data_IF_725746131355
#
_entry.id   IF_725746131355
#
_cell.length_a   1.000
_cell.length_b   1.000
_cell.length_c   1.000
_cell.angle_alpha   90.00
_cell.angle_beta   90.00
_cell.angle_gamma   90.00
#
_symmetry.space_group_name_H-M   'P 1'
#
loop_
_entity.id
_entity.type
_entity.pdbx_description
1 polymer ?
#
# COMPACT_ATOMS: atom_id res chain seq x y z
N UNK A 1 -2.22 -1.98 57.18
CA UNK A 1 -1.99 -3.04 56.38
C UNK A 1 -2.74 -3.11 54.51
N UNK A 2 -2.36 -2.60 53.70
CA UNK A 2 -0.92 -2.62 52.80
C UNK A 2 -1.53 -2.01 51.62
N UNK A 3 -0.11 -1.57 50.87
CA UNK A 3 0.31 -1.18 50.02
C UNK A 3 -0.75 -1.66 48.76
N UNK A 4 -1.48 -0.95 47.54
CA UNK A 4 -0.48 -0.79 46.20
C UNK A 4 -1.14 -0.34 45.40
N UNK A 5 -0.10 1.33 46.17
CA UNK A 5 -0.63 2.58 44.86
C UNK A 5 0.84 3.19 44.97
N UNK A 6 2.03 3.10 45.54
CA UNK A 6 3.04 3.63 45.48
C UNK A 6 4.45 2.73 45.19
N UNK A 7 4.24 2.31 43.60
CA UNK A 7 5.42 1.63 42.69
C UNK A 7 5.53 1.96 41.50
N UNK A 8 4.62 3.30 40.95
CA UNK A 8 4.72 3.45 39.93
C UNK A 8 5.35 4.77 39.67
N UNK A 9 6.27 5.35 40.08
CA UNK A 9 7.03 6.49 40.08
C UNK A 9 8.37 6.78 40.35
N UNK A 10 9.28 5.22 39.53
CA UNK A 10 10.82 5.54 39.49
C UNK A 10 11.34 4.67 38.58
N UNK A 11 11.15 4.41 37.02
CA UNK A 11 11.95 4.38 36.65
C UNK A 11 11.90 5.03 34.67
N UNK A 12 11.53 6.34 34.92
CA UNK A 12 12.15 7.71 34.50
C UNK A 12 13.41 7.73 34.46
N UNK A 13 14.22 7.21 34.13
CA UNK A 13 15.83 7.88 34.33
C UNK A 13 16.83 6.56 33.85
N UNK A 14 17.43 6.28 32.54
CA UNK A 14 18.51 5.43 32.10
C UNK A 14 17.67 4.49 31.11
N UNK A 15 16.77 4.86 30.19
CA UNK A 15 16.87 4.05 29.26
C UNK A 15 17.21 4.97 27.49
N UNK A 16 16.93 6.39 27.62
CA UNK A 16 17.48 7.27 26.57
C UNK A 16 18.43 7.14 25.71
N UNK A 17 18.98 5.94 25.76
CA UNK A 17 19.88 5.75 24.68
C UNK A 17 20.41 4.75 24.30
N UNK A 18 19.19 3.20 23.82
CA UNK A 18 19.48 2.13 23.05
C UNK A 18 18.74 2.22 22.21
N UNK A 19 17.72 2.91 21.99
CA UNK A 19 16.72 3.42 20.88
C UNK A 19 17.30 3.97 19.74
N UNK A 20 18.48 5.07 20.38
CA UNK A 20 19.10 6.05 19.11
C UNK A 20 20.04 5.22 18.27
N UNK A 21 20.55 3.90 18.94
CA UNK A 21 21.63 3.34 18.22
C UNK A 21 21.02 2.24 16.85
N UNK A 22 19.61 1.76 17.45
CA UNK A 22 18.64 0.93 15.97
C UNK A 22 18.61 1.70 14.72
N UNK A 23 18.42 2.80 15.01
CA UNK A 23 17.96 4.03 13.85
C UNK A 23 18.99 4.27 13.11
N UNK A 24 20.43 4.16 13.93
CA UNK A 24 21.73 4.49 13.67
C UNK A 24 22.24 3.50 12.79
N UNK A 25 21.60 2.41 12.70
CA UNK A 25 22.20 1.18 12.05
C UNK A 25 21.95 0.51 10.63
N UNK A 26 20.35 1.29 10.37
CA UNK A 26 20.26 1.41 8.52
C UNK A 26 21.58 1.98 7.68
N UNK A 27 21.89 1.28 6.72
CA UNK A 27 23.14 1.56 5.84
C UNK A 27 23.06 2.67 5.20
N UNK A 28 24.73 3.45 5.47
CA UNK A 28 24.83 4.88 5.13
C UNK A 28 24.58 4.93 3.46
N UNK A 29 23.80 5.81 2.62
CA UNK A 29 22.93 5.97 1.95
C UNK A 29 21.66 6.82 1.89
N UNK A 30 21.85 8.16 1.74
CA UNK A 30 20.70 9.11 1.17
C UNK A 30 19.87 8.85 2.36
N UNK A 31 20.00 9.32 4.03
CA UNK A 31 18.46 9.57 4.28
C UNK A 31 18.77 11.01 4.61
N UNK A 32 17.39 12.08 4.52
CA UNK A 32 17.36 13.35 4.95
C UNK A 32 18.35 14.01 6.00
N UNK A 33 19.36 14.32 5.73
CA UNK A 33 19.89 15.04 6.90
C UNK A 33 18.93 16.08 7.76
N UNK A 34 18.12 16.61 7.15
CA UNK A 34 17.28 17.29 7.71
C UNK A 34 15.99 17.00 8.18
N UNK A 35 15.90 16.67 9.68
CA UNK A 35 15.04 16.04 10.04
C UNK A 35 13.59 16.98 10.26
N UNK A 36 13.92 17.93 10.16
CA UNK A 36 12.70 19.05 10.29
C UNK A 36 11.67 19.19 9.35
N UNK A 37 11.74 18.60 8.29
CA UNK A 37 11.07 18.29 7.14
C UNK A 37 11.21 17.07 5.93
N UNK A 38 10.12 16.43 5.82
CA UNK A 38 10.06 14.97 5.14
C UNK A 38 9.06 15.44 4.18
N UNK A 39 9.42 15.08 2.36
CA UNK A 39 7.94 14.86 2.26
C UNK A 39 7.97 13.55 1.34
N UNK A 40 6.82 12.88 1.64
CA UNK A 40 7.06 11.40 1.02
C UNK A 40 5.82 11.46 -0.38
N UNK A 41 6.08 10.89 -1.44
CA UNK A 41 5.25 10.71 -1.93
C UNK A 41 4.72 9.02 -2.09
N UNK A 42 3.14 9.10 -1.83
CA UNK A 42 2.56 7.90 -2.07
C UNK A 42 1.80 7.85 -3.66
N UNK A 43 1.88 6.95 -3.95
CA UNK A 43 1.71 5.91 -5.51
C UNK A 43 0.87 4.98 -5.16
N UNK A 44 0.26 4.19 -3.87
CA UNK A 44 -0.14 3.19 -3.87
C UNK A 44 -1.31 3.45 -2.63
N UNK A 45 -1.48 2.45 -1.53
CA UNK A 45 -2.45 2.72 -0.27
C UNK A 45 -2.11 3.86 0.26
N UNK A 46 -0.97 4.56 0.49
CA UNK A 46 -0.53 6.11 0.77
C UNK A 46 -1.50 6.90 0.20
N UNK A 47 -2.27 6.81 -0.98
CA UNK A 47 -3.16 7.81 -1.42
C UNK A 47 -4.79 8.06 -0.09
N UNK A 48 -5.19 7.22 0.40
CA UNK A 48 -5.89 6.74 1.12
C UNK A 48 -6.07 6.47 2.59
N UNK A 49 -4.83 5.77 2.82
CA UNK A 49 -4.32 5.56 4.13
C UNK A 49 -2.95 5.83 4.46
N UNK A 50 -2.50 7.16 4.97
CA UNK A 50 -1.29 7.47 4.96
C UNK A 50 -0.75 6.90 6.10
N UNK A 51 -1.66 7.00 7.53
CA UNK A 51 -1.19 6.46 8.78
C UNK A 51 0.26 6.90 9.61
N UNK A 52 0.16 8.63 9.11
CA UNK A 52 0.94 9.19 9.70
C UNK A 52 0.49 10.72 10.14
N UNK A 53 0.73 11.62 10.57
CA UNK A 53 0.93 13.13 11.24
C UNK A 53 1.71 13.94 9.87
N UNK A 54 0.45 14.67 9.20
CA UNK A 54 0.76 15.39 8.05
C UNK A 54 0.88 16.41 8.11
N UNK A 55 1.75 18.15 7.52
CA UNK A 55 1.61 18.95 7.64
C UNK A 55 0.52 19.43 7.04
N UNK A 56 0.79 18.99 5.40
CA UNK A 56 0.11 18.94 4.40
C UNK A 56 0.13 17.86 3.44
N UNK A 57 -1.31 17.53 2.60
CA UNK A 57 -1.47 17.00 1.48
C UNK A 57 -1.27 17.49 0.20
N UNK A 58 -0.75 16.90 -0.75
CA UNK A 58 -1.02 17.76 -2.03
C UNK A 58 -0.80 16.96 -3.85
N UNK A 59 -1.89 17.05 -4.39
CA UNK A 59 -1.93 15.80 -5.02
C UNK A 59 -1.01 16.18 -6.46
N UNK A 60 -0.19 15.53 -7.12
CA UNK A 60 0.29 15.42 -8.15
C UNK A 60 0.96 13.74 -8.74
N UNK A 61 2.29 14.41 -9.57
CA UNK A 61 2.84 13.07 -10.28
C UNK A 61 3.93 13.08 -10.32
N UNK A 62 4.83 12.21 -10.47
CA UNK A 62 6.43 11.78 -10.47
C UNK A 62 6.62 11.22 -12.14
N UNK A 63 7.64 11.77 -12.73
CA UNK A 63 8.35 11.22 -13.83
C UNK A 63 9.09 10.14 -14.23
N UNK A 64 9.46 9.25 -15.05
CA UNK A 64 10.33 8.36 -15.28
C UNK A 64 9.89 6.95 -14.83
N UNK A 65 8.71 6.77 -14.66
CA UNK A 65 8.39 5.85 -13.64
C UNK A 65 6.95 5.06 -14.07
N UNK A 66 6.27 3.99 -14.07
CA UNK A 66 5.08 3.22 -14.40
C UNK A 66 4.64 2.88 -13.06
N UNK A 67 3.00 2.59 -12.70
CA UNK A 67 2.75 1.89 -11.73
C UNK A 67 2.53 0.33 -12.84
N UNK A 68 2.84 -0.72 -11.68
CA UNK A 68 2.17 -1.90 -11.94
C UNK A 68 1.79 -2.90 -10.43
N UNK A 69 0.65 -3.45 -10.67
CA UNK A 69 0.98 -4.42 -9.59
C UNK A 69 1.50 -5.85 -9.44
N UNK A 70 2.47 -5.32 -9.07
CA UNK A 70 3.85 -6.98 -9.52
C UNK A 70 4.28 -6.70 -8.14
N UNK A 71 4.04 -6.27 -6.88
CA UNK A 71 4.02 -6.97 -5.70
C UNK A 71 3.10 -7.95 -5.24
N UNK A 72 3.81 -8.57 -4.36
CA UNK A 72 2.85 -9.89 -3.79
C UNK A 72 2.15 -9.35 -2.37
N UNK A 73 1.27 -9.93 -1.77
CA UNK A 73 0.85 -9.18 -0.44
C UNK A 73 0.53 -10.39 0.04
N UNK A 74 1.06 -10.61 1.06
CA UNK A 74 0.71 -11.89 1.41
C UNK A 74 -0.19 -11.47 3.41
N UNK A 75 -0.08 -10.53 4.01
CA UNK A 75 -0.65 -10.27 5.12
C UNK A 75 -1.80 -9.08 4.93
N UNK A 76 -1.47 -7.94 3.76
CA UNK A 76 -2.68 -6.96 3.73
C UNK A 76 -3.49 -6.83 2.98
N UNK A 77 -3.44 -7.61 1.78
CA UNK A 77 -4.38 -7.50 0.61
C UNK A 77 -4.69 -9.54 0.03
N UNK A 78 -3.62 -10.56 0.95
CA UNK A 78 -4.03 -11.76 0.16
C UNK A 78 -3.21 -12.65 1.46
N UNK A 79 -3.10 -13.56 1.18
CA UNK A 79 -2.36 -14.46 2.40
C UNK A 79 -1.47 -15.53 2.27
N UNK A 80 -0.54 -16.08 2.79
CA UNK A 80 0.58 -16.71 2.33
C UNK A 80 -0.04 -17.69 1.06
N UNK A 81 -0.80 -18.53 1.40
CA UNK A 81 -1.67 -19.22 0.55
C UNK A 81 -2.29 -18.62 -0.98
N UNK A 82 -2.48 -17.46 -0.70
CA UNK A 82 -3.36 -16.58 -1.89
C UNK A 82 -2.71 -15.45 -1.84
N UNK A 83 -1.85 -15.46 -2.00
CA UNK A 83 -1.10 -13.82 -2.09
C UNK A 83 -1.91 -12.48 -3.08
N UNK A 84 -2.01 -11.43 -2.57
CA UNK A 84 -2.92 -10.28 -3.30
C UNK A 84 -1.79 -9.63 -4.08
N UNK A 85 -2.20 -8.95 -5.22
CA UNK A 85 -0.81 -8.02 -5.76
C UNK A 85 -1.30 -6.37 -5.18
N UNK A 86 -0.68 -5.65 -5.02
CA UNK A 86 -0.05 -4.68 -4.33
C UNK A 86 0.64 -3.41 -5.71
N UNK A 87 0.31 -2.22 -5.74
CA UNK A 87 0.91 -1.07 -6.30
C UNK A 87 3.11 -1.44 -6.17
N UNK A 88 3.64 -1.09 -7.09
CA UNK A 88 4.89 -1.15 -7.38
C UNK A 88 5.03 0.22 -8.39
N UNK A 89 6.46 0.65 -8.31
CA UNK A 89 7.16 1.35 -9.20
C UNK A 89 8.29 0.98 -10.13
N UNK A 90 7.66 0.53 -11.43
CA UNK A 90 9.28 0.26 -12.39
C UNK A 90 9.47 1.34 -13.22
N UNK A 91 10.88 1.11 -13.56
CA UNK A 91 11.38 2.51 -14.88
C UNK A 91 10.41 2.66 -15.85
N UNK A 92 10.21 3.61 -16.48
CA UNK A 92 9.57 3.75 -17.88
C UNK A 92 10.65 4.38 -18.54
N UNK A 93 10.32 3.64 -20.25
CA UNK A 93 11.29 3.68 -21.00
C UNK A 93 11.01 5.61 -22.05
N UNK A 94 10.09 5.89 -20.94
CA UNK A 94 9.51 7.25 -21.58
C UNK A 94 9.87 8.27 -20.27
N UNK A 95 10.99 8.91 -20.38
CA UNK A 95 10.94 10.19 -18.96
C UNK A 95 9.78 11.10 -18.97
N UNK A 96 8.76 10.89 -19.86
CA UNK A 96 7.82 12.01 -19.75
C UNK A 96 6.90 11.24 -18.70
N UNK A 97 6.73 9.85 -18.54
CA UNK A 97 5.93 8.94 -18.26
C UNK A 97 5.44 9.80 -16.43
N UNK A 98 4.02 9.71 -16.27
CA UNK A 98 3.63 10.26 -15.09
C UNK A 98 2.97 8.73 -14.25
N UNK A 99 3.27 9.12 -13.17
CA UNK A 99 2.70 8.52 -12.34
C UNK A 99 2.27 9.15 -10.96
N UNK A 100 1.19 9.38 -11.07
CA UNK A 100 -0.36 10.07 -10.02
C UNK A 100 0.20 9.84 -8.58
N UNK A 101 -0.75 10.47 -7.74
CA UNK A 101 -0.47 9.90 -6.51
C UNK A 101 -0.52 11.42 -5.67
N UNK A 102 -0.11 11.13 -4.10
CA UNK A 102 -0.47 12.42 -3.18
C UNK A 102 1.19 12.36 -2.55
N UNK A 103 2.08 13.56 -2.69
CA UNK A 103 2.67 14.15 -1.60
C UNK A 103 2.51 14.72 -0.19
N UNK A 104 3.11 13.84 0.89
CA UNK A 104 2.67 14.65 2.15
C UNK A 104 4.02 15.18 2.73
N UNK A 105 3.88 16.31 3.50
CA UNK A 105 4.98 17.08 4.32
C UNK A 105 4.62 16.56 5.00
N UNK A 106 5.27 16.22 6.01
CA UNK A 106 5.70 16.00 7.82
C UNK A 106 6.76 16.90 7.68
N UNK A 107 6.19 17.71 9.55
CA UNK A 107 7.32 18.25 9.65
C UNK A 107 7.61 18.64 11.50
N UNK A 108 8.52 18.22 11.74
CA UNK A 108 8.98 18.18 13.10
C UNK A 108 9.77 16.77 13.53
N UNK A 109 11.04 17.22 14.05
CA UNK A 109 11.52 15.22 13.94
C UNK A 109 10.67 14.27 14.81
N UNK A 110 9.96 15.10 15.56
CA UNK A 110 9.51 13.38 16.04
C UNK A 110 8.33 13.08 15.22
N UNK A 111 7.75 13.67 14.21
CA UNK A 111 6.99 13.50 13.33
C UNK A 111 7.54 12.44 12.24
N UNK A 112 8.83 12.98 11.70
CA UNK A 112 9.24 12.58 10.64
C UNK A 112 9.85 11.40 10.92
N UNK A 113 10.72 10.92 12.58
CA UNK A 113 11.03 9.93 13.03
C UNK A 113 9.55 8.77 12.87
N UNK A 114 8.66 8.98 13.38
CA UNK A 114 7.37 8.12 13.84
C UNK A 114 6.86 7.36 12.33
N UNK A 115 6.76 9.01 11.02
CA UNK A 115 6.24 8.07 9.91
C UNK A 115 8.17 7.22 9.41
N UNK A 116 8.80 7.74 9.01
CA UNK A 116 9.95 6.69 8.57
C UNK A 116 10.03 5.38 9.67
N UNK A 117 10.02 5.14 10.62
CA UNK A 117 9.28 4.08 11.48
C UNK A 117 8.48 3.47 10.81
N UNK A 118 7.04 4.12 10.59
CA UNK A 118 5.47 3.56 10.25
C UNK A 118 6.29 2.76 9.06
N UNK A 119 7.01 3.69 8.08
CA UNK A 119 7.11 3.52 6.36
C UNK A 119 7.90 2.20 6.57
N UNK A 120 9.15 2.18 7.13
CA UNK A 120 9.85 0.65 7.33
C UNK A 120 9.36 -0.03 7.10
N UNK A 121 8.48 -0.25 8.35
CA UNK A 121 8.04 -1.48 9.05
C UNK A 121 6.74 -1.89 7.75
N UNK A 122 6.52 -1.02 7.18
CA UNK A 122 5.55 -1.74 6.11
C UNK A 122 5.91 -1.74 4.77
N UNK A 123 6.89 -1.28 4.17
CA UNK A 123 7.72 -1.33 2.98
C UNK A 123 8.69 -1.75 2.66
N UNK A 124 9.73 -1.91 3.99
CA UNK A 124 11.35 -2.38 3.55
C UNK A 124 11.04 -3.51 4.53
N UNK A 125 10.95 -3.85 5.81
CA UNK A 125 10.67 -5.62 6.50
C UNK A 125 9.69 -6.24 5.75
N UNK A 126 8.57 -6.10 4.99
CA UNK A 126 7.63 -6.44 4.44
C UNK A 126 7.73 -6.80 2.64
N UNK A 127 8.25 -5.88 2.27
CA UNK A 127 8.34 -5.21 0.40
C UNK A 127 9.57 -5.60 0.12
N UNK A 128 10.80 -5.20 0.42
CA UNK A 128 11.99 -4.79 -0.29
C UNK A 128 12.37 -3.86 -1.19
N UNK A 129 11.36 -2.92 -0.34
CA UNK A 129 10.95 -1.24 -1.42
C UNK A 129 12.84 -0.13 -0.59
N UNK A 130 12.98 0.30 -1.89
CA UNK A 130 14.18 1.27 -1.67
C UNK A 130 13.53 2.38 -1.92
N UNK A 131 14.12 3.56 -0.45
CA UNK A 131 13.43 4.86 -0.33
C UNK A 131 14.25 6.19 -1.07
N UNK A 132 14.02 6.30 -2.32
CA UNK A 132 14.97 7.17 -3.72
C UNK A 132 14.30 8.41 -3.81
N UNK A 133 14.94 9.53 -4.00
CA UNK A 133 14.76 10.96 -4.13
C UNK A 133 13.99 11.39 -5.78
N UNK A 134 12.89 11.87 -5.86
CA UNK A 134 12.55 12.02 -7.18
C UNK A 134 11.82 13.18 -7.08
N UNK A 135 11.70 13.97 -8.32
CA UNK A 135 10.54 15.38 -8.53
C UNK A 135 9.59 15.16 -8.64
N UNK A 136 8.76 15.48 -7.58
CA UNK A 136 7.05 15.54 -7.49
C UNK A 136 6.38 17.14 -7.82
N UNK A 137 5.51 16.68 -8.68
CA UNK A 137 5.05 17.85 -9.82
C UNK A 137 3.73 18.26 -9.43
N UNK A 138 3.01 18.86 -8.27
CA UNK A 138 1.97 19.25 -7.73
C UNK A 138 0.77 19.69 -8.88
N UNK A 139 -0.33 19.84 -8.95
CA UNK A 139 -1.22 20.32 -9.42
C UNK A 139 -2.23 21.53 -9.65
N UNK A 140 -1.34 22.52 -8.81
CA UNK A 140 -1.71 23.38 -7.96
C UNK A 140 -1.76 24.52 -9.64
N UNK A 141 -3.30 25.50 -9.58
CA UNK A 141 -3.21 26.22 -10.51
C UNK A 141 -2.04 27.15 -10.36
N UNK A 142 -1.16 27.15 -11.79
CA UNK A 142 0.26 28.08 -11.87
C UNK A 142 1.29 27.41 -12.10
N UNK A 143 2.14 27.86 -12.32
CA UNK A 143 3.67 27.17 -12.70
C UNK A 143 3.93 25.99 -11.55
N UNK A 144 3.63 24.57 -12.78
CA UNK A 144 4.19 23.71 -11.84
C UNK A 144 5.71 23.60 -11.65
N UNK A 145 6.29 24.46 -10.17
CA UNK A 145 7.40 23.85 -10.39
C UNK A 145 7.63 22.53 -9.76
N UNK A 146 8.66 21.64 -9.62
CA UNK A 146 9.25 20.49 -9.25
C UNK A 146 9.55 20.92 -7.53
N UNK A 147 8.77 19.62 -6.76
CA UNK A 147 9.28 19.69 -5.62
C UNK A 147 10.08 18.60 -4.98
N UNK A 148 10.82 18.36 -4.18
CA UNK A 148 11.62 17.25 -3.59
C UNK A 148 10.69 16.59 -3.00
N UNK A 149 10.63 15.32 -3.45
CA UNK A 149 10.15 14.19 -2.59
C UNK A 149 10.55 12.58 -2.36
N UNK A 150 10.63 12.38 -1.12
CA UNK A 150 10.62 10.64 -1.40
C UNK A 150 9.77 9.82 -2.23
N UNK A 151 10.40 8.61 -2.32
CA UNK A 151 9.38 7.24 -2.53
C UNK A 151 9.90 6.14 -2.42
N UNK A 152 9.02 5.37 -1.97
CA UNK A 152 9.31 3.85 -1.62
C UNK A 152 9.32 3.31 -3.35
N UNK A 153 10.52 2.72 -3.69
CA UNK A 153 10.44 2.39 -5.07
C UNK A 153 10.81 0.39 -4.87
N UNK A 154 10.26 -0.22 -5.80
CA UNK A 154 10.67 -1.52 -5.45
C UNK A 154 11.42 -1.73 -7.21
N UNK A 155 12.88 -1.86 -6.92
CA UNK A 155 13.67 -2.34 -8.00
C UNK A 155 13.55 -4.05 -7.51
N UNK A 156 12.58 -4.40 -9.00
CA UNK A 156 12.26 -5.75 -8.75
C UNK A 156 13.72 -6.31 -9.36
N UNK A 157 13.65 -7.79 -9.24
CA UNK A 157 15.08 -8.88 -8.35
C UNK A 157 16.36 -7.79 -9.50
N UNK A 158 16.65 -7.12 -8.48
CA UNK A 158 18.44 -6.26 -9.35
C UNK A 158 19.54 -7.81 -9.33
N UNK A 159 19.65 -7.80 -11.21
CA UNK A 159 20.32 -9.46 -11.06
C UNK A 159 21.96 -9.40 -10.57
N UNK A 160 22.05 -8.26 -10.14
CA UNK A 160 24.05 -7.95 -9.15
C UNK A 160 23.11 -8.39 -7.46
N UNK A 161 22.20 -8.55 -7.14
CA UNK A 161 21.81 -8.55 -5.44
C UNK A 161 21.32 -10.21 -5.71
N UNK A 162 21.45 -10.74 -6.35
CA UNK A 162 20.92 -12.26 -6.70
C UNK A 162 21.65 -13.57 -6.00
N UNK A 163 22.98 -13.37 -6.01
CA UNK A 163 24.44 -13.36 -5.07
C UNK A 163 25.03 -13.27 -3.99
N UNK A 164 24.26 -11.90 -3.67
CA UNK A 164 25.01 -11.71 -2.05
C UNK A 164 23.92 -11.51 -0.69
N UNK A 165 22.80 -11.92 -1.32
CA UNK A 165 21.63 -12.82 -0.11
C UNK A 165 22.50 -14.00 0.04
N UNK A 166 23.44 -15.01 -0.10
CA UNK A 166 23.69 -15.72 0.60
C UNK A 166 24.75 -16.13 1.53
N UNK A 167 24.52 -15.44 2.00
CA UNK A 167 25.43 -15.63 3.95
C UNK A 167 24.54 -14.90 4.62
N UNK A 168 23.39 -15.13 5.36
CA UNK A 168 22.92 -14.58 6.67
C UNK A 168 22.44 -15.72 7.79
N UNK A 169 23.39 -16.04 8.59
CA UNK A 169 23.06 -16.83 9.63
C UNK A 169 21.87 -17.91 9.62
N UNK A 170 22.35 -19.10 9.50
CA UNK A 170 20.94 -20.69 9.61
C UNK A 170 19.61 -20.25 10.72
N UNK A 171 19.48 -19.24 11.66
CA UNK A 171 18.60 -19.17 12.43
C UNK A 171 17.42 -17.85 12.36
N UNK A 172 17.47 -17.69 11.19
CA UNK A 172 16.41 -16.36 10.73
C UNK A 172 15.58 -17.41 9.73
N UNK A 173 14.43 -17.38 9.92
CA UNK A 173 13.82 -17.95 8.88
C UNK A 173 13.18 -16.63 7.40
N UNK A 174 14.24 -16.67 6.50
CA UNK A 174 13.89 -15.37 5.88
C UNK A 174 12.55 -15.87 4.60
N UNK A 175 11.44 -15.90 5.45
CA UNK A 175 10.35 -15.94 4.74
C UNK A 175 9.42 -14.41 4.11
N UNK A 176 10.53 -13.64 4.01
CA UNK A 176 10.08 -12.07 3.34
C UNK A 176 11.35 -11.39 2.04
N UNK A 177 12.00 -12.18 1.89
CA UNK A 177 13.02 -11.54 0.59
C UNK A 177 12.60 -11.51 -1.00
N UNK A 178 11.25 -12.12 -1.23
CA UNK A 178 11.38 -12.38 -2.98
C UNK A 178 9.15 -12.11 -2.68
N UNK A 179 8.61 -10.91 -2.47
CA UNK A 179 7.20 -10.26 -2.92
C UNK A 179 7.11 -10.07 -3.70
N UNK A 180 8.14 -10.27 -5.17
CA UNK A 180 8.04 -9.71 -6.19
C UNK A 180 7.25 -10.81 -7.50
N UNK A 181 6.41 -10.55 -7.86
CA UNK A 181 5.49 -11.43 -8.50
C UNK A 181 5.74 -11.17 -9.86
N UNK A 182 6.38 -9.98 -10.03
CA UNK A 182 6.66 -9.62 -11.52
C UNK A 182 5.34 -9.57 -12.57
N UNK A 183 5.77 -9.92 -13.61
CA UNK A 183 4.63 -9.06 -14.77
C UNK A 183 3.91 -10.89 -15.20
N UNK A 184 2.86 -10.81 -15.18
CA UNK A 184 1.61 -11.50 -15.56
C UNK A 184 0.52 -10.83 -16.50
N UNK A 185 -0.45 -11.50 -17.37
CA UNK A 185 -1.17 -11.29 -18.26
C UNK A 185 -2.10 -10.53 -17.39
N UNK A 186 -2.83 -9.59 -18.25
CA UNK A 186 -4.16 -9.01 -17.33
C UNK A 186 -5.48 -9.51 -16.53
N UNK A 187 -5.76 -10.29 -17.49
CA UNK A 187 -6.60 -11.45 -16.75
C UNK A 187 -6.09 -12.43 -15.52
N UNK A 188 -4.67 -13.39 -15.34
CA UNK A 188 -4.18 -13.53 -14.72
C UNK A 188 -3.87 -12.60 -13.32
N UNK A 189 -3.83 -11.39 -13.67
CA UNK A 189 -3.89 -10.24 -12.62
C UNK A 189 -5.21 -9.85 -11.92
N UNK A 190 -5.81 -9.89 -12.66
CA UNK A 190 -7.63 -9.57 -12.15
C UNK A 190 -8.08 -10.77 -11.67
N UNK A 191 -7.65 -12.31 -11.80
CA UNK A 191 -8.21 -13.03 -11.20
C UNK A 191 -7.32 -13.68 -9.82
N UNK A 192 -6.39 -13.37 -9.63
CA UNK A 192 -5.53 -13.28 -8.60
C UNK A 192 -6.06 -12.10 -7.51
N UNK A 193 -6.08 -10.92 -8.13
CA UNK A 193 -6.93 -9.62 -7.27
C UNK A 193 -8.08 -10.04 -6.75
N UNK A 194 -8.94 -10.71 -7.68
CA UNK A 194 -10.54 -10.74 -7.03
C UNK A 194 -10.75 -12.36 -6.08
N UNK A 195 -9.54 -12.90 -6.36
CA UNK A 195 -9.95 -13.95 -5.40
C UNK A 195 -9.04 -13.59 -4.19
N UNK A 196 -8.27 -13.05 -3.90
CA UNK A 196 -7.43 -12.60 -2.89
C UNK A 196 -8.08 -11.46 -1.81
N UNK A 197 -7.60 -12.31 -0.67
CA UNK A 197 -8.15 -10.71 1.01
C UNK A 197 -7.28 -11.27 1.76
N UNK A 198 -7.08 -9.96 2.20
CA UNK A 198 -5.95 -9.91 3.41
C UNK A 198 -6.97 -9.42 4.61
N UNK A 199 -5.87 -9.25 5.38
CA UNK A 199 -6.25 -8.16 6.99
C UNK A 199 -6.70 -6.97 6.61
N UNK A 200 -6.81 -6.11 5.51
CA UNK A 200 -6.90 -4.69 5.01
C UNK A 200 -8.30 -5.13 3.91
N UNK A 201 -8.54 -6.57 4.05
CA UNK A 201 -9.57 -6.33 2.99
C UNK A 201 -10.00 -6.96 1.98
N UNK A 202 -10.72 -7.26 0.60
CA UNK A 202 -10.44 -7.79 -0.60
C UNK A 202 -9.13 -7.27 -1.44
N UNK A 203 -8.64 -7.70 -2.60
CA UNK A 203 -7.30 -6.85 -3.18
C UNK A 203 -7.89 -6.34 -4.40
N UNK A 204 -9.44 -6.81 -4.81
CA UNK A 204 -10.09 -5.66 -5.66
C UNK A 204 -10.38 -4.37 -5.24
N UNK A 205 -10.83 -4.04 -3.85
CA UNK A 205 -10.69 -2.73 -3.12
C UNK A 205 -9.73 -2.05 -3.21
N UNK A 206 -8.44 -2.23 -2.83
CA UNK A 206 -7.39 -1.97 -3.07
C UNK A 206 -6.72 -1.62 -4.67
N UNK A 207 -7.12 -1.69 -5.91
CA UNK A 207 -7.42 -1.39 -6.77
C UNK A 207 -8.12 -0.76 -7.30
N UNK A 208 -9.25 -0.54 -7.60
CA UNK A 208 -10.55 0.05 -7.77
C UNK A 208 -9.97 1.43 -6.48
N UNK A 209 -9.79 1.23 -5.60
CA UNK A 209 -9.47 2.66 -5.30
C UNK A 209 -8.82 3.88 -5.34
N UNK A 210 -7.26 3.02 -6.41
CA UNK A 210 -6.25 3.84 -6.79
C UNK A 210 -7.42 4.11 -8.49
N UNK A 211 -7.82 3.30 -8.85
CA UNK A 211 -8.31 3.47 -9.99
C UNK A 211 -9.63 4.67 -9.96
N UNK A 212 -10.37 4.81 -8.80
CA UNK A 212 -11.11 5.84 -8.00
C UNK A 212 -9.95 7.20 -7.99
N UNK A 213 -9.40 7.16 -7.41
CA UNK A 213 -8.80 7.95 -6.76
C UNK A 213 -8.49 8.89 -8.13
N UNK A 214 -7.66 7.95 -9.34
CA UNK A 214 -7.22 8.76 -10.35
C UNK A 214 -8.52 9.26 -11.05
N UNK A 215 -9.47 8.73 -11.51
CA UNK A 215 -10.78 9.61 -11.79
C UNK A 215 -11.00 10.74 -11.22
N UNK A 216 -10.99 10.93 -10.01
CA UNK A 216 -11.54 11.91 -9.01
C UNK A 216 -10.61 13.13 -9.20
N UNK A 217 -9.22 12.87 -9.50
CA UNK A 217 -8.27 14.03 -9.43
C UNK A 217 -7.51 14.25 -10.12
N UNK A 218 -7.83 13.69 -11.53
CA UNK A 218 -6.98 14.03 -12.80
C UNK A 218 -8.41 14.30 -13.66
N UNK A 219 -8.53 15.69 -14.55
CA UNK A 219 -9.47 15.83 -15.07
C UNK A 219 -9.14 15.40 -16.42
N UNK A 220 -10.68 15.13 -16.64
CA UNK A 220 -11.02 14.49 -18.12
C UNK A 220 -9.64 13.12 -18.39
N UNK A 221 -9.26 13.05 -20.00
CA UNK A 221 -8.65 11.88 -20.35
C UNK A 221 -7.23 11.85 -19.92
N UNK A 222 -6.52 12.75 -18.78
CA UNK A 222 -5.62 12.78 -18.40
C UNK A 222 -4.84 11.58 -17.75
N UNK A 223 -6.28 10.77 -17.11
CA UNK A 223 -6.07 9.70 -15.84
C UNK A 223 -6.29 8.72 -16.47
N UNK A 224 -6.88 8.51 -18.28
CA UNK A 224 -6.70 7.21 -19.07
C UNK A 224 -5.70 6.95 -19.69
N UNK A 225 -5.01 8.59 -20.20
CA UNK A 225 -3.75 7.97 -20.94
C UNK A 225 -2.23 7.92 -20.02
N UNK A 226 -2.69 8.45 -18.79
CA UNK A 226 -0.98 8.52 -18.37
C UNK A 226 -1.38 6.91 -17.55
N UNK A 227 -2.57 5.95 -17.29
CA UNK A 227 -2.47 4.74 -16.62
C UNK A 227 -3.25 3.98 -17.50
N UNK A 228 -2.83 4.15 -18.65
CA UNK A 228 -4.06 2.81 -19.20
C UNK A 228 -4.33 1.53 -18.82
N UNK A 229 -3.20 0.80 -17.96
CA UNK A 229 -2.77 -0.10 -16.96
C UNK A 229 -3.72 -0.96 -16.54
N UNK A 230 -4.20 0.74 -15.44
CA UNK A 230 -4.71 0.51 -14.00
C UNK A 230 -6.16 0.54 -14.37
N UNK A 231 -6.69 1.10 -15.64
CA UNK A 231 -7.70 1.14 -15.94
C UNK A 231 -8.20 -0.15 -17.35
N UNK A 232 -7.30 -0.81 -17.59
CA UNK A 232 -7.45 -1.81 -18.01
C UNK A 232 -8.16 -2.77 -16.94
N UNK A 233 -6.90 -3.34 -16.15
CA UNK A 233 -7.16 -4.05 -15.09
C UNK A 233 -8.36 -4.18 -14.37
N UNK A 234 -8.50 -2.69 -13.63
CA UNK A 234 -9.93 -2.32 -13.39
C UNK A 234 -11.32 -3.16 -13.87
N UNK A 235 -11.34 -3.07 -15.15
CA UNK A 235 -12.44 -3.24 -16.20
C UNK A 235 -12.46 -4.90 -15.89
N UNK A 236 -11.46 -5.51 -16.01
CA UNK A 236 -11.50 -7.09 -16.03
C UNK A 236 -11.28 -7.66 -14.79
N UNK A 237 -11.42 -6.70 -13.68
CA UNK A 237 -11.66 -7.22 -12.27
C UNK A 237 -13.64 -6.72 -11.80
N UNK A 238 -13.33 -5.85 -12.95
CA UNK A 238 -15.32 -5.63 -12.68
C UNK A 238 -15.90 -6.41 -12.98
N UNK A 239 -15.61 -6.66 -14.44
CA UNK A 239 -16.23 -8.10 -15.08
C UNK A 239 -16.20 -9.24 -14.53
N UNK A 240 -14.93 -9.90 -13.59
CA UNK A 240 -15.32 -11.16 -12.90
C UNK A 240 -16.03 -10.59 -11.21
N UNK A 241 -15.59 -9.70 -11.21
CA UNK A 241 -16.63 -9.56 -9.48
C UNK A 241 -17.99 -10.05 -10.17
N UNK A 242 -18.59 -8.97 -11.47
CA UNK A 242 -20.15 -9.50 -11.74
C UNK A 242 -20.38 -10.93 -12.26
N UNK A 243 -19.15 -11.30 -13.03
CA UNK A 243 -19.43 -12.21 -13.70
C UNK A 243 -19.79 -14.14 -12.79
N UNK A 244 -19.60 -13.54 -11.22
CA UNK A 244 -19.87 -14.62 -10.03
C UNK A 244 -18.74 -15.82 -10.33
N UNK A 245 -17.66 -15.83 -10.95
CA UNK A 245 -17.04 -16.65 -11.00
C UNK A 245 -16.95 -18.18 -11.97
N UNK A 246 -17.77 -17.89 -13.22
CA UNK A 246 -17.18 -18.83 -14.31
C UNK A 246 -16.18 -18.52 -14.75
N UNK A 247 -15.17 -18.09 -14.38
CA UNK A 247 -14.05 -18.69 -14.94
C UNK A 247 -13.10 -20.11 -15.17
N UNK A 248 -13.21 -20.54 -16.32
CA UNK A 248 -12.72 -21.70 -16.23
C UNK A 248 -11.27 -22.04 -15.76
N UNK A 249 -11.06 -23.21 -15.14
CA UNK A 249 -9.79 -23.26 -13.93
C UNK A 249 -8.86 -24.04 -15.03
N UNK A 250 -9.08 -24.01 -16.24
CA UNK A 250 -8.60 -25.05 -17.29
C UNK A 250 -7.51 -23.90 -18.08
N UNK A 251 -7.44 -22.48 -17.82
CA UNK A 251 -6.32 -21.29 -18.47
C UNK A 251 -5.72 -20.82 -17.59
N UNK A 252 -5.53 -21.39 -16.39
CA UNK A 252 -4.63 -20.90 -15.21
C UNK A 252 -4.07 -22.28 -14.75
N UNK A 253 -3.68 -23.23 -15.63
CA UNK A 253 -2.65 -24.60 -14.99
C UNK A 253 -1.33 -24.80 -15.18
N UNK A 254 -0.30 -22.83 -15.77
CA UNK A 254 0.94 -23.43 -15.30
C UNK A 254 1.11 -23.11 -13.48
N UNK A 255 0.08 -22.82 -12.68
CA UNK A 255 0.92 -22.77 -11.49
C UNK A 255 -0.32 -24.03 -10.55
N UNK A 256 0.25 -25.30 -10.06
CA UNK A 256 -0.28 -26.43 -9.34
C UNK A 256 0.16 -26.08 -7.93
N UNK A 257 -1.22 -27.06 -7.17
CA UNK A 257 -2.45 -26.52 -6.26
C UNK A 257 -2.65 -27.16 -4.85
N UNK A 258 -3.62 -26.62 -4.49
CA UNK A 258 -4.96 -27.09 -3.72
C UNK A 258 -5.84 -26.75 -2.50
N UNK A 259 -6.66 -26.66 -2.83
CA UNK A 259 -7.89 -26.85 -1.70
C UNK A 259 -9.14 -25.83 -2.28
N UNK A 260 -10.40 -26.51 -1.88
CA UNK A 260 -11.61 -25.23 -2.55
C UNK A 260 -11.96 -25.00 -0.82
N UNK A 261 -12.74 -23.58 -1.11
CA UNK A 261 -12.89 -22.90 -0.46
C UNK A 261 -14.72 -23.02 -0.60
N UNK A 262 -15.23 -23.11 0.76
CA UNK A 262 -17.14 -23.19 0.95
C UNK A 262 -18.03 -22.82 -0.04
N UNK A 263 -18.97 -23.28 0.31
CA UNK A 263 -20.45 -23.27 -0.88
C UNK A 263 -21.14 -21.66 -0.49
N UNK A 264 -21.80 -21.09 -1.60
CA UNK A 264 -21.99 -19.75 -2.10
C UNK A 264 -23.31 -19.53 -1.36
N UNK A 265 -23.78 -20.61 -0.04
CA UNK A 265 -25.03 -20.48 0.87
C UNK A 265 -24.60 -19.85 2.09
N UNK A 266 -23.34 -19.87 2.20
CA UNK A 266 -23.11 -19.07 3.48
C UNK A 266 -23.33 -17.20 3.27
N UNK A 267 -22.50 -16.99 1.81
CA UNK A 267 -22.49 -15.49 1.62
C UNK A 267 -24.07 -15.23 0.87
N UNK A 268 -24.93 -16.02 0.88
CA UNK A 268 -26.25 -15.65 1.01
C UNK A 268 -26.81 -14.86 1.98
N UNK A 269 -26.99 -15.86 3.03
CA UNK A 269 -27.07 -15.55 4.40
C UNK A 269 -26.57 -14.13 5.01
N UNK A 270 -25.37 -13.77 4.47
CA UNK A 270 -24.61 -12.33 5.20
C UNK A 270 -25.31 -11.45 4.62
N UNK A 271 -25.83 -11.64 3.17
CA UNK A 271 -26.26 -10.39 2.51
C UNK A 271 -28.14 -10.01 2.64
N UNK A 272 -28.60 -11.12 3.32
CA UNK A 272 -29.87 -10.80 3.76
C UNK A 272 -29.67 -10.46 5.08
N UNK A 273 -28.92 -10.24 5.94
CA UNK A 273 -28.95 -10.35 7.35
C UNK A 273 -28.60 -8.48 6.82
N UNK A 274 -28.09 -7.70 5.86
CA UNK A 274 -27.99 -6.42 5.76
C UNK A 274 -28.84 -5.85 5.39
N UNK A 275 -29.56 -6.30 4.61
CA UNK A 275 -30.71 -5.78 3.94
C UNK A 275 -32.28 -5.31 4.99
N UNK A 276 -32.07 -5.48 6.21
CA UNK A 276 -33.73 -5.35 7.05
C UNK A 276 -33.03 -4.58 8.12
N UNK A 277 -32.06 -3.48 8.20
CA UNK A 277 -32.07 -2.25 9.00
C UNK A 277 -31.83 -0.74 8.79
N UNK A 278 -32.99 -1.01 7.85
CA UNK A 278 -32.64 0.65 7.13
C UNK A 278 -34.25 1.46 7.46
N UNK A 279 -35.35 0.63 7.82
CA UNK A 279 -36.52 1.29 7.98
C UNK A 279 -37.49 1.28 9.75
N UNK A 280 -36.46 2.11 10.30
CA UNK A 280 -36.97 3.20 11.50
C UNK A 280 -35.87 3.82 12.41
N UNK A 281 -35.96 5.66 11.92
CA UNK A 281 -35.37 6.46 12.57
C UNK A 281 -35.87 6.54 14.12
N UNK A 282 -35.69 7.49 14.81
CA UNK A 282 -36.40 7.80 15.84
C UNK A 282 -36.99 9.60 16.13
N UNK A 283 -37.96 9.38 16.00
CA UNK A 283 -38.55 11.11 16.19
C UNK A 283 -38.88 10.76 17.42
N UNK A 284 -38.47 12.67 18.17
CA UNK A 284 -38.60 12.78 19.75
C UNK A 284 -39.54 14.00 19.33
N UNK A 285 -39.68 14.42 21.01
CA UNK A 285 -40.52 15.08 20.76
C UNK A 285 -42.51 15.42 20.72
N UNK A 286 -43.33 15.57 21.59
CA UNK A 286 -43.26 16.37 22.91
C UNK A 286 -44.46 16.60 24.03
N UNK A 287 -44.71 16.39 25.09
CA UNK A 287 -45.59 16.84 25.78
C UNK A 287 -46.99 16.75 26.21
N UNK A 288 -47.24 16.86 27.22
CA UNK A 288 -48.64 16.89 28.15
C UNK A 288 -50.12 16.34 27.82
N UNK A 289 -51.05 15.86 27.93
CA UNK A 289 -51.57 16.32 29.78
C UNK A 289 -51.49 15.27 30.71
#
# INVERSE_FOLDING_TARGET
MSMCAAQMQSAVSQTGGRERDELDRMPPGSFPHDRDSFVIFGYGSLIWRPNFSYAKRSVGYIKGYKRRFYQGSIVHRGTPSRPGRVATLLPSAHEESRVWGCAYEIKGERNVDAALEHLHDREVVNGGYQLVQVDFYPTVAGAVTPQTAWVYVHFGENPSRSQESQMVSENTPLLQSNSYLGKATLSVQAAQIVSAHGVCGPNSEYVLHIANFMRKELPGYEALKDDPYLFQLEELIKQYLLNNWQVDYQAAQLVSPRHPCKSTSEQKRILEAIGQNEHNKPQQLSATH
#
